data_IF_292761746387
#
_entry.id   IF_292761746387
#
_cell.length_a   1.000
_cell.length_b   1.000
_cell.length_c   1.000
_cell.angle_alpha   90.00
_cell.angle_beta   90.00
_cell.angle_gamma   90.00
#
_symmetry.space_group_name_H-M   'P 1'
#
loop_
_entity.id
_entity.type
_entity.pdbx_description
1 polymer ?
#
# COMPACT_ATOMS: atom_id res chain seq x y z
N UNK A 1 9.42 -13.83 -13.03
CA UNK A 1 9.29 -12.96 -11.63
C UNK A 1 8.30 -13.84 -11.12
N UNK A 2 7.71 -14.45 -9.77
CA UNK A 2 6.79 -14.78 -9.36
C UNK A 2 6.41 -13.95 -7.45
N UNK A 3 5.27 -13.55 -7.65
CA UNK A 3 4.68 -12.72 -6.41
C UNK A 3 3.88 -13.78 -5.75
N UNK A 4 3.87 -14.03 -4.45
CA UNK A 4 3.64 -13.95 -3.90
C UNK A 4 2.48 -13.23 -2.52
N UNK A 5 1.03 -13.23 -2.70
CA UNK A 5 0.38 -12.09 -3.00
C UNK A 5 -1.05 -12.58 -2.05
N UNK A 6 -1.32 -11.76 -1.15
CA UNK A 6 -2.67 -11.93 -0.67
C UNK A 6 -3.84 -10.76 -1.06
N UNK A 7 -4.92 -11.33 -1.94
CA UNK A 7 -5.80 -10.39 -2.24
C UNK A 7 -5.86 -9.30 -1.78
N UNK A 8 -6.46 -9.40 -0.65
CA UNK A 8 -7.32 -8.62 0.21
C UNK A 8 -6.51 -7.59 1.05
N UNK A 9 -4.97 -7.60 0.89
CA UNK A 9 -3.76 -6.92 1.43
C UNK A 9 -3.46 -5.98 0.94
N UNK A 10 -3.29 -4.38 1.09
CA UNK A 10 -3.06 -3.49 1.08
C UNK A 10 -1.29 -3.34 0.57
N UNK A 11 -0.96 -4.23 1.45
CA UNK A 11 0.60 -4.42 1.01
C UNK A 11 0.77 -5.07 -0.14
N UNK A 12 0.29 -6.12 -0.69
CA UNK A 12 -0.03 -7.01 -1.75
C UNK A 12 -0.04 -6.26 -2.80
N UNK A 13 -1.25 -5.26 -2.58
CA UNK A 13 -2.11 -4.70 -3.33
C UNK A 13 -0.91 -3.70 -4.36
N UNK A 14 0.15 -3.10 -3.47
CA UNK A 14 0.77 -2.35 -3.82
C UNK A 14 2.19 -2.68 -4.88
N UNK A 15 2.11 -3.91 -4.79
CA UNK A 15 3.06 -4.20 -6.04
C UNK A 15 2.39 -4.91 -6.93
N UNK A 16 1.23 -5.47 -7.06
CA UNK A 16 0.07 -5.50 -8.50
C UNK A 16 -0.12 -4.45 -8.92
N UNK A 17 -0.66 -3.23 -8.27
CA UNK A 17 -0.49 -1.96 -8.69
C UNK A 17 0.30 -1.81 -9.44
N UNK A 18 1.99 -1.67 -8.52
CA UNK A 18 2.81 -1.16 -9.54
C UNK A 18 3.46 -1.78 -10.74
N UNK A 19 3.78 -2.99 -10.76
CA UNK A 19 3.81 -4.28 -11.80
C UNK A 19 3.16 -4.16 -12.96
N UNK A 20 1.29 -3.44 -13.02
CA UNK A 20 0.51 -3.89 -13.85
C UNK A 20 0.71 -1.91 -14.69
N UNK A 21 0.92 -1.06 -13.85
CA UNK A 21 1.44 0.46 -14.04
C UNK A 21 2.78 0.31 -14.78
N UNK A 22 3.64 -0.40 -14.61
CA UNK A 22 4.85 -0.55 -15.54
C UNK A 22 4.69 -1.52 -16.61
N UNK A 23 3.39 -2.10 -16.87
CA UNK A 23 3.28 -3.20 -17.72
C UNK A 23 4.38 -4.36 -17.91
N UNK A 24 4.34 -4.64 -16.48
CA UNK A 24 5.20 -6.03 -16.31
C UNK A 24 4.72 -7.03 -15.70
N UNK A 25 4.77 -8.53 -15.86
CA UNK A 25 4.29 -9.68 -15.44
C UNK A 25 5.04 -10.09 -14.45
N UNK A 26 4.21 -10.88 -13.60
CA UNK A 26 4.12 -12.04 -12.35
C UNK A 26 3.55 -12.79 -12.72
N UNK A 27 3.58 -14.15 -12.29
CA UNK A 27 3.10 -15.18 -11.42
C UNK A 27 2.45 -14.89 -10.60
N UNK A 28 1.65 -14.60 -10.63
CA UNK A 28 0.46 -14.31 -8.77
C UNK A 28 0.06 -15.72 -8.19
N UNK A 29 0.85 -15.54 -6.79
CA UNK A 29 0.26 -17.49 -6.43
C UNK A 29 -0.43 -15.94 -5.21
N UNK A 30 -1.71 -16.57 -5.39
CA UNK A 30 -2.64 -16.11 -4.40
C UNK A 30 -2.53 -16.86 -2.80
N UNK A 31 -2.25 -16.13 -1.60
CA UNK A 31 -1.57 -16.45 -0.53
C UNK A 31 -2.87 -15.73 0.71
N UNK A 32 -3.96 -16.14 0.61
CA UNK A 32 -5.26 -15.38 1.37
C UNK A 32 -5.37 -16.27 2.84
N UNK A 33 -5.85 -15.56 3.53
CA UNK A 33 -5.48 -15.86 5.26
C UNK A 33 -6.16 -17.32 5.47
N UNK A 34 -5.12 -17.71 5.93
CA UNK A 34 -5.79 -19.49 6.01
C UNK A 34 -5.81 -20.28 5.06
N UNK A 35 -5.52 -20.06 3.62
CA UNK A 35 -5.45 -21.11 2.44
C UNK A 35 -4.29 -21.78 3.09
N UNK A 36 -4.36 -22.53 1.87
CA UNK A 36 -3.37 -24.03 1.38
C UNK A 36 -1.90 -23.18 1.07
N UNK A 37 -2.02 -22.50 0.28
CA UNK A 37 -1.16 -21.41 -0.87
C UNK A 37 -0.12 -20.88 0.00
N UNK A 38 -0.85 -20.43 0.93
CA UNK A 38 -0.08 -19.44 2.36
C UNK A 38 0.31 -20.36 3.29
N UNK A 39 0.31 -21.76 3.23
CA UNK A 39 0.89 -22.78 4.27
C UNK A 39 2.08 -23.50 3.48
N UNK A 40 1.71 -23.26 1.95
CA UNK A 40 3.19 -23.87 1.41
C UNK A 40 3.97 -22.40 0.93
N UNK A 41 3.56 -21.70 0.93
CA UNK A 41 4.46 -20.27 0.71
C UNK A 41 5.47 -19.65 2.04
N UNK A 42 5.34 -20.70 3.04
CA UNK A 42 5.52 -20.51 4.22
C UNK A 42 7.48 -20.99 4.24
N UNK A 43 7.91 -21.62 3.47
CA UNK A 43 9.59 -21.21 3.36
C UNK A 43 9.92 -20.93 2.39
N UNK A 44 9.15 -19.79 2.14
CA UNK A 44 9.89 -18.90 1.08
C UNK A 44 9.42 -17.12 1.44
N UNK A 45 8.94 -17.22 2.75
CA UNK A 45 8.43 -16.41 3.49
C UNK A 45 8.96 -15.55 4.42
N UNK A 46 10.51 -14.69 4.22
CA UNK A 46 11.45 -14.37 4.88
C UNK A 46 10.99 -14.30 6.60
N UNK A 47 9.92 -13.26 6.34
CA UNK A 47 9.57 -12.55 7.77
C UNK A 47 7.95 -13.32 8.28
N UNK A 48 7.66 -14.30 7.31
CA UNK A 48 6.12 -15.24 7.59
C UNK A 48 4.82 -13.97 6.75
N UNK A 49 5.52 -13.21 5.87
CA UNK A 49 4.36 -12.01 5.74
C UNK A 49 4.50 -11.95 3.96
N UNK A 50 3.54 -11.80 3.77
CA UNK A 50 3.12 -11.17 2.12
C UNK A 50 2.93 -9.91 1.96
N UNK A 51 3.47 -9.29 0.56
CA UNK A 51 3.84 -9.85 -0.43
C UNK A 51 5.35 -10.28 -0.42
N UNK A 52 5.60 -11.08 -0.74
CA UNK A 52 6.92 -11.70 -1.36
C UNK A 52 7.31 -11.54 -2.98
N UNK A 53 8.17 -11.54 -3.65
CA UNK A 53 8.42 -11.09 -4.85
C UNK A 53 9.84 -12.25 -4.97
N UNK A 54 9.77 -13.62 -6.06
CA UNK A 54 10.65 -14.17 -6.18
C UNK A 54 11.28 -14.13 -7.81
N UNK A 55 12.46 -13.24 -8.29
CA UNK A 55 12.81 -12.89 -9.27
C UNK A 55 13.67 -14.73 -9.84
N UNK A 56 13.64 -14.23 -11.30
CA UNK A 56 13.69 -15.45 -11.99
C UNK A 56 15.14 -16.26 -12.25
N UNK A 57 16.42 -15.18 -11.39
CA UNK A 57 17.79 -16.05 -10.44
C UNK A 57 17.29 -16.82 -9.32
N UNK A 58 15.83 -16.74 -8.60
CA UNK A 58 15.19 -17.21 -7.30
C UNK A 58 15.76 -16.68 -5.84
N UNK A 59 16.61 -15.08 -6.75
CA UNK A 59 16.26 -14.25 -5.25
C UNK A 59 15.57 -13.98 -4.95
N UNK A 60 14.88 -13.84 -3.66
CA UNK A 60 13.80 -13.61 -3.05
C UNK A 60 13.79 -11.74 -1.92
N UNK A 61 12.96 -10.93 -2.59
CA UNK A 61 12.26 -9.73 -2.03
C UNK A 61 11.22 -9.76 -1.10
N UNK A 62 11.33 -9.18 0.11
CA UNK A 62 10.19 -8.49 1.07
C UNK A 62 10.30 -7.35 1.34
N UNK A 63 9.31 -7.22 1.94
CA UNK A 63 8.68 -5.86 2.22
C UNK A 63 8.19 -5.17 1.32
N UNK A 64 6.84 -5.13 1.46
CA UNK A 64 6.00 -4.31 -0.09
C UNK A 64 6.80 -3.10 -0.81
N UNK A 65 7.20 -2.02 0.08
CA UNK A 65 7.93 -0.67 -0.20
C UNK A 65 9.42 -1.46 -0.78
N UNK A 66 10.31 -2.05 -0.31
CA UNK A 66 11.21 -2.69 -0.92
C UNK A 66 11.11 -3.04 -2.28
N UNK A 67 10.07 -4.12 -2.32
CA UNK A 67 9.66 -4.57 -3.57
C UNK A 67 9.66 -3.32 -4.92
N UNK A 68 8.76 -2.35 -4.04
CA UNK A 68 8.05 -1.07 -5.25
C UNK A 68 9.43 -0.21 -5.58
N UNK A 69 10.23 -0.44 -4.49
CA UNK A 69 11.88 0.60 -4.72
C UNK A 69 12.85 -0.67 -5.88
N UNK A 70 12.65 -2.03 -5.80
CA UNK A 70 13.05 -2.51 -7.25
C UNK A 70 12.43 -2.61 -8.09
N UNK A 71 11.57 -2.92 -8.37
CA UNK A 71 10.62 -2.49 -9.55
C UNK A 71 10.62 -1.09 -10.07
N UNK A 72 10.53 -0.20 -9.27
CA UNK A 72 10.52 1.39 -9.52
C UNK A 72 11.74 1.66 -10.42
N UNK A 73 12.63 1.25 -9.97
CA UNK A 73 14.11 1.80 -10.15
C UNK A 73 14.15 2.42 -12.07
N UNK A 74 14.68 3.04 -12.38
CA UNK A 74 15.05 3.59 -13.85
C UNK A 74 13.20 3.69 -14.10
N UNK A 75 12.43 3.56 -13.63
CA UNK A 75 11.22 4.04 -14.24
C UNK A 75 11.04 4.94 -13.97
N UNK A 76 9.70 5.70 -14.35
CA UNK A 76 9.08 7.01 -14.13
C UNK A 76 8.26 7.66 -12.71
N UNK A 77 8.27 6.15 -11.89
CA UNK A 77 7.77 6.49 -10.65
C UNK A 77 8.99 6.77 -9.46
N UNK A 78 10.25 6.69 -10.07
CA UNK A 78 11.69 7.14 -9.43
C UNK A 78 12.15 8.59 -9.51
N UNK A 79 11.68 9.57 -9.04
CA UNK A 79 12.31 10.77 -9.67
C UNK A 79 14.07 11.07 -9.77
N UNK A 80 14.31 11.84 -11.03
CA UNK A 80 15.92 11.68 -11.06
C UNK A 80 16.61 12.51 -10.25
N UNK A 81 15.85 14.10 -9.93
CA UNK A 81 16.39 14.62 -8.61
C UNK A 81 16.74 14.10 -7.58
N UNK A 82 17.99 14.04 -7.12
CA UNK A 82 18.39 13.42 -5.25
C UNK A 82 16.97 14.19 -4.87
N UNK A 83 16.79 15.25 -4.29
CA UNK A 83 15.85 15.71 -3.53
C UNK A 83 14.92 15.19 -3.18
N UNK A 84 14.09 15.13 -4.40
CA UNK A 84 12.60 14.59 -5.17
C UNK A 84 12.61 12.81 -4.36
N UNK A 85 13.53 12.44 -4.61
CA UNK A 85 13.75 11.10 -4.81
C UNK A 85 13.89 10.79 -3.28
N UNK A 86 14.67 11.70 -2.34
CA UNK A 86 14.78 11.70 -0.88
C UNK A 86 13.35 11.93 -0.41
N UNK A 87 12.42 12.90 -0.84
CA UNK A 87 11.52 13.12 -0.19
C UNK A 87 10.33 12.11 -0.24
N UNK A 88 10.15 11.44 -1.52
CA UNK A 88 9.30 10.28 -1.87
C UNK A 88 9.70 9.18 -1.27
N UNK A 89 11.29 8.70 -0.67
CA UNK A 89 11.35 7.74 -0.19
C UNK A 89 10.49 7.70 1.63
N UNK A 90 10.81 9.11 2.14
CA UNK A 90 10.45 9.94 3.06
C UNK A 90 8.80 9.34 3.13
N UNK A 91 8.16 9.59 2.44
CA UNK A 91 6.66 9.25 1.88
C UNK A 91 6.32 7.84 2.60
N UNK A 92 7.25 6.85 1.84
CA UNK A 92 7.10 5.60 1.85
C UNK A 92 7.47 5.31 3.36
N UNK A 93 8.49 5.33 4.06
CA UNK A 93 8.80 5.32 5.36
C UNK A 93 8.31 5.60 6.21
N UNK A 94 7.52 6.96 5.91
CA UNK A 94 6.32 7.64 6.87
C UNK A 94 5.24 6.68 7.11
N UNK A 95 4.72 6.06 5.67
CA UNK A 95 3.56 5.00 5.61
C UNK A 95 3.81 4.37 6.39
N UNK A 96 5.20 2.91 6.52
CA UNK A 96 5.36 1.97 7.42
C UNK A 96 5.25 2.16 8.90
N UNK A 97 5.36 3.66 9.25
CA UNK A 97 5.55 3.63 10.50
C UNK A 97 4.71 4.56 11.25
N UNK A 98 3.79 5.06 10.63
CA UNK A 98 2.36 6.37 10.87
C UNK A 98 1.45 5.96 10.32
N UNK A 99 1.61 5.69 9.34
CA UNK A 99 0.00 5.61 8.32
C UNK A 99 -0.42 3.34 8.30
N UNK A 100 0.42 2.75 7.89
CA UNK A 100 -0.33 1.97 7.98
C UNK A 100 -0.41 1.29 9.24
N UNK A 101 0.53 1.24 10.57
CA UNK A 101 -0.19 0.83 11.86
C UNK A 101 -1.39 1.70 12.49
N UNK A 102 -1.72 2.23 11.54
CA UNK A 102 -3.52 3.37 11.77
C UNK A 102 -4.22 2.87 11.11
N UNK A 103 -4.13 3.36 9.73
CA UNK A 103 -4.99 2.87 8.73
C UNK A 103 -5.28 1.49 8.41
N UNK A 104 -4.51 0.71 8.41
CA UNK A 104 -4.44 -1.03 7.82
C UNK A 104 -4.69 -1.65 9.00
N UNK A 105 -4.40 -1.30 10.39
CA UNK A 105 -4.56 -1.93 11.45
C UNK A 105 -6.60 -1.53 11.70
N UNK A 106 -7.00 -0.54 11.82
CA UNK A 106 -7.85 -0.60 12.04
C UNK A 106 -8.72 -0.74 11.03
N UNK A 107 -8.82 -1.03 9.70
CA UNK A 107 -9.57 -1.88 8.56
C UNK A 107 -9.20 -3.25 9.05
N UNK A 108 -8.30 -3.54 9.20
CA UNK A 108 -8.04 -5.22 9.30
C UNK A 108 -9.00 -5.74 10.90
N UNK A 109 -9.06 -4.82 12.01
CA UNK A 109 -9.72 -5.18 12.67
C UNK A 109 -10.74 -5.04 13.06
N UNK A 110 -11.54 -4.49 11.89
CA UNK A 110 -13.08 -3.98 11.28
C UNK A 110 -13.27 -5.77 10.18
N UNK A 111 -12.66 -6.01 9.49
CA UNK A 111 -12.28 -6.74 8.32
C UNK A 111 -12.49 -8.34 8.79
N UNK A 112 -11.31 -8.71 9.49
CA UNK A 112 -11.20 -9.77 9.35
C UNK A 112 -11.81 -10.61 10.90
N UNK A 113 -12.12 -11.69 10.96
CA UNK A 113 -12.78 -12.59 11.81
C UNK A 113 -11.87 -12.39 13.13
N UNK A 114 -10.63 -13.23 13.06
CA UNK A 114 -9.88 -13.27 13.98
C UNK A 114 -8.92 -12.76 14.48
N UNK A 115 -9.50 -11.23 13.81
CA UNK A 115 -9.02 -10.17 14.93
C UNK A 115 -10.05 -9.69 15.17
N UNK A 116 -11.54 -9.83 15.26
CA UNK A 116 -12.71 -9.38 15.97
C UNK A 116 -12.01 -9.23 17.89
N UNK A 117 -11.13 -10.38 18.30
CA UNK A 117 -11.18 -10.25 19.86
C UNK A 117 -10.28 -8.73 20.31
N UNK A 118 -9.54 -8.75 19.12
CA UNK A 118 -8.72 -7.18 19.48
C UNK A 118 -9.22 -6.19 19.04
N UNK A 119 -10.44 -5.82 18.50
CA UNK A 119 -11.59 -5.02 17.85
C UNK A 119 -12.32 -4.39 19.00
N UNK A 120 -11.40 -3.85 20.35
CA UNK A 120 -12.30 -3.40 21.70
C UNK A 120 -12.81 -2.12 20.97
N UNK A 121 -13.98 -1.66 21.35
CA UNK A 121 -14.19 -0.56 20.97
C UNK A 121 -13.59 1.03 21.35
N UNK A 122 -12.56 0.68 22.74
CA UNK A 122 -11.64 2.02 22.91
C UNK A 122 -10.06 1.74 22.00
N UNK A 123 -10.13 0.54 21.26
CA UNK A 123 -8.85 0.42 20.17
C UNK A 123 -9.38 1.20 19.21
N UNK A 124 -10.41 1.07 18.87
CA UNK A 124 -11.47 1.17 17.51
C UNK A 124 -11.13 2.58 17.68
N UNK A 125 -11.74 3.39 18.47
CA UNK A 125 -11.79 4.73 18.88
C UNK A 125 -10.58 5.73 18.83
N UNK A 126 -9.37 4.83 19.68
CA UNK A 126 -8.06 5.47 19.46
C UNK A 126 -7.92 5.17 17.91
N UNK A 127 -7.58 4.08 17.44
CA UNK A 127 -7.28 4.15 15.88
C UNK A 127 -8.00 5.09 15.09
N UNK A 128 -9.32 5.58 15.14
CA UNK A 128 -10.08 6.39 14.24
C UNK A 128 -9.52 8.02 14.37
N UNK A 129 -9.18 8.35 15.68
CA UNK A 129 -9.08 9.68 15.79
C UNK A 129 -7.56 9.58 15.34
N UNK A 130 -6.60 8.79 15.44
CA UNK A 130 -5.11 8.94 15.43
C UNK A 130 -5.02 8.26 14.21
N UNK A 131 -6.44 8.01 13.37
CA UNK A 131 -6.32 7.63 11.08
C UNK A 131 -6.93 8.85 10.95
N UNK A 132 -7.92 9.62 11.69
CA UNK A 132 -7.89 11.26 10.98
C UNK A 132 -6.57 12.17 10.95
N UNK A 133 -6.13 12.02 12.25
CA UNK A 133 -4.65 12.67 12.38
C UNK A 133 -3.49 12.21 11.35
N UNK A 134 -3.42 10.98 10.98
CA UNK A 134 -2.26 10.87 9.66
C UNK A 134 -3.18 11.38 8.41
N UNK A 135 -4.32 10.81 8.41
CA UNK A 135 -4.95 11.38 6.80
C UNK A 135 -4.79 13.32 7.03
N UNK A 136 -4.85 14.14 8.14
CA UNK A 136 -4.62 14.99 8.04
C UNK A 136 -3.78 15.61 7.46
N UNK A 137 -2.34 14.95 7.73
CA UNK A 137 -0.72 15.29 7.28
C UNK A 137 -0.65 14.93 5.80
N UNK A 138 -1.77 14.02 5.15
CA UNK A 138 -1.60 13.76 3.54
C UNK A 138 -2.98 15.01 3.23
N UNK A 139 -3.35 15.52 3.54
CA UNK A 139 -4.38 16.25 3.01
C UNK A 139 -3.69 17.31 3.10
N UNK A 140 -2.87 18.01 4.16
CA UNK A 140 -2.34 19.28 4.04
C UNK A 140 -1.05 19.26 2.98
N UNK A 141 -0.32 17.93 2.67
CA UNK A 141 0.58 17.64 1.85
C UNK A 141 -0.16 17.91 0.28
N UNK A 142 -1.20 17.64 0.33
CA UNK A 142 -2.01 17.35 -1.00
C UNK A 142 -2.74 18.77 -1.67
N UNK A 143 -2.66 19.33 -0.57
CA UNK A 143 -3.42 21.11 -0.75
C UNK A 143 -2.31 21.67 -1.57
N UNK A 144 -2.68 21.92 -2.94
CA UNK A 144 -2.45 22.67 -4.00
C UNK A 144 -1.26 21.88 -4.80
N UNK A 145 -1.35 20.31 -4.28
CA UNK A 145 -0.56 19.81 -5.13
C UNK A 145 -1.53 18.17 -5.66
N UNK A 146 -0.80 17.92 -6.73
CA UNK A 146 -1.19 16.55 -7.08
C UNK A 146 -1.03 15.07 -6.85
N UNK A 147 0.40 15.27 -6.14
CA UNK A 147 0.86 14.45 -6.19
C UNK A 147 1.90 14.32 -4.62
N UNK A 148 2.00 13.35 -3.88
CA UNK A 148 2.90 13.35 -2.39
C UNK A 148 4.31 13.64 -2.84
N UNK A 149 4.96 13.67 -3.66
CA UNK A 149 6.00 14.21 -4.27
C UNK A 149 6.66 14.16 -5.69
N UNK A 150 7.12 15.29 -5.53
CA UNK A 150 7.22 15.96 -6.94
C UNK A 150 6.39 16.14 -7.85
N UNK A 151 6.20 16.77 -8.99
CA UNK A 151 5.59 16.50 -9.91
C UNK A 151 4.17 15.82 -11.06
N UNK A 152 4.74 14.55 -10.53
CA UNK A 152 4.38 13.39 -10.95
C UNK A 152 4.20 12.08 -10.10
N UNK A 153 3.19 11.50 -10.57
CA UNK A 153 3.08 10.21 -9.66
C UNK A 153 4.21 9.63 -9.03
N UNK A 154 4.70 8.83 -8.30
CA UNK A 154 6.22 8.68 -7.78
C UNK A 154 5.31 6.77 -7.15
N UNK A 155 6.76 6.40 -6.62
CA UNK A 155 6.10 5.31 -5.52
C UNK A 155 5.30 5.58 -4.43
N UNK A 156 6.10 6.87 -4.11
CA UNK A 156 5.40 7.13 -2.43
C UNK A 156 3.39 7.18 -2.53
N UNK A 157 2.74 7.77 -3.53
CA UNK A 157 1.32 7.64 -4.14
C UNK A 157 1.36 5.98 -4.19
N UNK A 158 1.87 4.96 -4.66
CA UNK A 158 1.87 4.20 -5.13
C UNK A 158 1.25 3.49 -3.88
N UNK A 159 2.67 3.47 -3.16
CA UNK A 159 2.91 3.24 -1.56
C UNK A 159 1.46 3.58 -1.02
N UNK A 160 1.37 4.88 -0.16
CA UNK A 160 -0.19 5.61 -0.18
C UNK A 160 -1.06 4.93 -0.21
N UNK A 161 -1.07 4.57 -1.73
CA UNK A 161 -2.77 4.52 -2.19
C UNK A 161 -3.06 3.01 -1.04
N UNK A 162 -2.28 2.36 -1.67
CA UNK A 162 -2.31 0.65 -1.07
C UNK A 162 -3.69 0.52 0.13
N UNK A 163 -3.64 1.79 0.88
CA UNK A 163 -4.35 1.75 2.25
C UNK A 163 -5.14 2.77 2.25
N UNK A 164 -5.15 3.91 1.73
CA UNK A 164 -6.03 4.99 1.77
C UNK A 164 -7.30 4.83 0.87
N UNK A 165 -7.00 3.92 -0.30
CA UNK A 165 -8.41 4.44 -1.12
C UNK A 165 -9.31 3.47 -0.61
N UNK A 166 -9.37 2.57 0.66
CA UNK A 166 -10.14 1.80 1.38
C UNK A 166 -10.37 1.99 2.82
N UNK A 167 -9.69 3.16 2.72
CA UNK A 167 -9.76 3.97 4.51
C UNK A 167 -11.34 4.56 5.17
N UNK A 168 -12.26 4.68 3.91
CA UNK A 168 -13.49 4.81 4.49
C UNK A 168 -14.10 3.64 4.34
N UNK A 169 -13.99 3.14 3.09
CA UNK A 169 -14.99 1.49 3.46
C UNK A 169 -14.57 0.35 4.28
N UNK A 170 -13.30 -0.14 4.22
CA UNK A 170 -12.95 -0.92 5.46
C UNK A 170 -12.15 -0.27 6.39
N UNK A 171 -11.89 0.82 6.89
CA UNK A 171 -11.61 1.30 7.99
C UNK A 171 -12.62 2.66 8.77
N UNK A 172 -13.57 2.87 7.92
CA UNK A 172 -14.77 3.44 8.63
C UNK A 172 -14.27 5.21 8.86
N UNK A 173 -13.20 5.44 7.63
CA UNK A 173 -12.92 6.83 8.23
C UNK A 173 -13.79 8.01 7.38
N UNK A 174 -14.46 8.84 8.15
CA UNK A 174 -14.71 10.14 7.52
C UNK A 174 -13.86 10.80 6.43
N UNK A 175 -13.98 10.19 5.31
CA UNK A 175 -13.06 10.44 3.72
C UNK A 175 -13.92 11.88 3.54
N UNK A 176 -15.12 12.28 3.58
CA UNK A 176 -15.73 13.50 3.32
C UNK A 176 -14.98 15.23 3.67
N UNK A 177 -13.46 14.63 5.15
CA UNK A 177 -13.22 15.80 5.25
C UNK A 177 -11.85 15.65 4.47
N UNK A 178 -11.37 15.25 3.62
CA UNK A 178 -10.22 14.48 2.92
C UNK A 178 -10.43 15.20 1.80
N UNK A 179 -10.58 16.38 1.24
CA UNK A 179 -11.27 16.52 -0.49
C UNK A 179 -9.86 16.67 -1.13
N UNK A 180 -8.78 16.38 -0.82
CA UNK A 180 -7.31 17.02 -1.49
C UNK A 180 -6.83 15.35 -1.83
N UNK A 181 -7.27 14.82 -0.58
CA UNK A 181 -7.13 12.97 -0.78
C UNK A 181 -7.60 12.30 -1.62
N UNK A 182 -8.92 13.01 -1.58
CA UNK A 182 -10.39 11.94 -2.56
C UNK A 182 -9.97 12.34 -4.18
N UNK A 183 -9.38 13.39 -4.46
CA UNK A 183 -8.84 14.36 -5.69
C UNK A 183 -8.00 13.06 -5.99
N UNK A 184 -6.56 13.23 -5.14
CA UNK A 184 -5.52 12.33 -5.23
C UNK A 184 -6.03 10.87 -5.55
N UNK A 185 -6.56 9.91 -5.23
CA UNK A 185 -7.42 8.91 -5.12
C UNK A 185 -7.88 8.47 -6.60
N UNK A 186 -8.84 9.63 -7.38
CA UNK A 186 -9.14 9.91 -8.27
C UNK A 186 -7.79 9.97 -9.57
N UNK A 187 -6.93 10.72 -9.25
CA UNK A 187 -5.48 10.78 -9.98
C UNK A 187 -5.08 9.25 -10.32
N UNK A 188 -4.71 8.98 -9.31
CA UNK A 188 -3.89 8.00 -9.25
C UNK A 188 -4.69 6.78 -10.00
N UNK A 189 -6.52 6.31 -9.85
CA UNK A 189 -7.46 5.69 -10.35
C UNK A 189 -7.19 5.69 -11.53
N UNK A 190 -6.79 6.92 -12.25
CA UNK A 190 -6.66 7.74 -13.93
C UNK A 190 -5.46 7.13 -14.67
N UNK A 191 -4.16 6.62 -13.78
CA UNK A 191 -3.11 6.37 -14.22
C UNK A 191 -3.02 5.16 -15.33
N UNK A 192 -2.75 5.10 -16.36
CA UNK A 192 -2.70 3.91 -17.66
C UNK A 192 -1.96 2.88 -16.72
N UNK A 193 -2.79 1.63 -17.04
CA UNK A 193 -2.36 0.17 -16.19
C UNK A 193 -2.91 1.00 -15.10
N UNK A 194 -3.72 1.42 -14.67
CA UNK A 194 -4.50 1.03 -13.12
C UNK A 194 -5.43 -0.04 -13.02
N UNK A 195 -5.24 -0.90 -11.99
CA UNK A 195 -5.93 -2.05 -11.78
C UNK A 195 -6.17 -1.86 -10.71
N UNK A 196 -7.54 -2.37 -10.03
CA UNK A 196 -8.34 -2.58 -8.99
C UNK A 196 -7.61 -3.25 -7.52
N UNK A 197 -8.06 -3.49 -6.31
CA UNK A 197 -7.49 -4.45 -5.39
C UNK A 197 -8.12 -5.43 -6.04
N UNK A 198 -9.37 -5.55 -6.27
CA UNK A 198 -10.10 -6.84 -6.89
C UNK A 198 -10.38 -7.27 -7.88
N UNK A 199 -9.03 -7.11 -8.73
CA UNK A 199 -9.31 -7.05 -10.28
C UNK A 199 -8.26 -8.37 -10.33
#
# INVERSE_FOLDING_TARGET
>A
MRLYSMPSSGNSYKVRLLLSLLGQGAEVVDCEYGSASLAEAKPVLPYGKVPVLVLDDGQVLAESDAILWYLGEGSRFVPADPVARAQMLGWMFWEQYNHEPVIAVRAALLTYPDRAAQATPERLAELLVRGHAVLQVMEDQLAGRDWLAGDHATLADICLYGYTHTAGERGGFDMARFPAIRRWLDEVAALPGYVGLDD
#
